data_IF_383354330040
#
_entry.id   IF_383354330040
#
_cell.length_a   1.000
_cell.length_b   1.000
_cell.length_c   1.000
_cell.angle_alpha   90.00
_cell.angle_beta   90.00
_cell.angle_gamma   90.00
#
_symmetry.space_group_name_H-M   'P 1'
#
loop_
_entity.id
_entity.type
_entity.pdbx_description
1 polymer ?
#
# COMPACT_ATOMS: atom_id res chain seq x y z
N UNK A 1 12.44 14.62 11.12
CA UNK A 1 10.90 14.57 10.23
C UNK A 1 10.89 13.33 9.83
N UNK A 2 10.08 12.39 9.89
CA UNK A 2 9.70 11.30 9.05
C UNK A 2 9.36 11.16 7.98
N UNK A 3 8.35 12.18 7.60
CA UNK A 3 7.56 12.55 6.40
C UNK A 3 9.27 13.02 5.40
N UNK A 4 10.09 13.31 5.47
CA UNK A 4 11.03 14.30 4.65
C UNK A 4 12.35 12.68 4.90
N UNK A 5 12.15 11.66 5.45
CA UNK A 5 13.49 10.64 5.63
C UNK A 5 12.65 9.29 5.17
N UNK A 6 11.47 8.89 4.66
CA UNK A 6 10.61 8.04 3.92
C UNK A 6 10.68 8.50 3.01
N UNK A 7 10.29 9.29 2.11
CA UNK A 7 9.71 9.76 -0.01
C UNK A 7 10.74 8.56 -0.49
N UNK A 8 12.10 8.45 -0.40
CA UNK A 8 12.28 7.56 -1.36
C UNK A 8 12.31 6.12 -0.95
N UNK A 9 12.34 5.63 -0.02
CA UNK A 9 12.63 4.04 0.41
C UNK A 9 10.63 3.99 0.68
N UNK A 10 9.66 4.51 0.70
CA UNK A 10 8.35 4.00 1.36
C UNK A 10 7.49 4.61 -0.08
N UNK A 11 7.95 5.63 -0.35
CA UNK A 11 6.89 5.96 -1.56
C UNK A 11 7.45 5.44 -2.87
N UNK A 12 6.23 5.26 -3.68
CA UNK A 12 6.12 5.01 -5.01
C UNK A 12 5.97 5.75 -6.08
N UNK A 13 5.07 6.83 -5.26
CA UNK A 13 5.63 8.26 -6.70
C UNK A 13 6.01 8.99 -5.64
N UNK A 14 6.56 10.46 -6.32
CA UNK A 14 7.16 11.77 -5.42
C UNK A 14 6.91 13.25 -5.96
N UNK A 15 5.27 12.33 -6.39
CA UNK A 15 3.43 14.01 -6.35
C UNK A 15 3.12 13.18 -5.98
N UNK A 16 2.24 13.89 -5.61
CA UNK A 16 1.78 14.06 -4.25
C UNK A 16 0.10 14.59 -4.14
N UNK A 17 -1.02 13.50 -4.65
CA UNK A 17 -2.42 13.31 -4.90
C UNK A 17 -3.17 15.02 -3.74
N UNK A 18 -2.47 14.58 -2.99
CA UNK A 18 -2.61 15.85 -1.18
C UNK A 18 -1.92 16.37 -1.19
N UNK A 19 -0.91 17.09 -1.90
CA UNK A 19 0.06 18.01 -1.49
C UNK A 19 1.29 17.64 -0.47
N UNK A 20 0.45 16.71 -0.07
CA UNK A 20 2.19 16.12 0.72
C UNK A 20 2.42 14.05 0.87
N UNK A 21 3.40 14.24 -0.41
CA UNK A 21 4.01 12.95 -0.43
C UNK A 21 4.64 11.78 0.55
N UNK A 22 4.88 12.32 1.56
CA UNK A 22 5.49 11.77 2.92
C UNK A 22 4.09 11.25 3.76
N UNK A 23 2.98 11.89 3.24
CA UNK A 23 1.68 11.14 4.33
C UNK A 23 1.43 10.57 3.14
N UNK A 24 1.16 10.69 2.01
CA UNK A 24 0.82 10.33 1.31
C UNK A 24 1.20 8.42 1.32
N UNK A 25 2.52 8.28 1.30
CA UNK A 25 3.36 7.18 0.90
C UNK A 25 2.98 6.38 2.33
N UNK A 26 3.01 7.10 3.51
CA UNK A 26 2.72 6.64 4.90
C UNK A 26 1.24 5.69 4.87
N UNK A 27 -0.10 6.44 4.83
CA UNK A 27 -0.89 5.56 4.03
C UNK A 27 -0.54 4.39 3.77
N UNK A 28 0.19 3.92 1.84
CA UNK A 28 0.11 2.64 1.28
C UNK A 28 0.66 1.91 2.45
N UNK A 29 1.96 2.41 3.25
CA UNK A 29 2.67 1.67 4.00
C UNK A 29 1.90 0.98 5.18
N UNK A 30 1.36 1.79 6.30
CA UNK A 30 0.34 1.48 6.92
C UNK A 30 -0.42 0.42 7.03
N UNK A 31 -1.12 0.73 5.97
CA UNK A 31 -2.14 -0.44 5.07
C UNK A 31 -1.58 -1.85 4.78
N UNK A 32 -0.44 -1.57 4.39
CA UNK A 32 0.19 -3.31 4.26
C UNK A 32 0.47 -3.59 5.58
N UNK A 33 1.44 -2.97 6.29
CA UNK A 33 1.16 -3.60 7.77
C UNK A 33 0.56 -3.86 8.59
N UNK A 34 -0.67 -3.14 8.49
CA UNK A 34 -2.04 -3.34 9.12
C UNK A 34 -2.39 -4.80 8.70
N UNK A 35 -2.59 -4.99 7.37
CA UNK A 35 -3.08 -6.48 6.62
C UNK A 35 -2.01 -7.32 7.23
N UNK A 36 -1.10 -7.45 7.60
CA UNK A 36 0.03 -8.15 7.98
C UNK A 36 -0.07 -8.42 9.82
N UNK A 37 -0.52 -7.27 9.91
CA UNK A 37 -0.33 -7.57 12.15
C UNK A 37 -2.01 -8.32 11.99
N UNK A 38 -2.94 -7.84 11.33
CA UNK A 38 -4.24 -8.71 11.34
C UNK A 38 -4.36 -10.15 10.88
N UNK A 39 -3.81 -10.65 10.31
CA UNK A 39 -3.13 -12.09 9.74
C UNK A 39 -2.33 -12.65 10.59
N UNK A 40 -1.66 -11.73 11.14
CA UNK A 40 -0.72 -12.35 12.40
C UNK A 40 -1.22 -11.73 14.23
N UNK A 41 -2.07 -12.61 14.51
CA UNK A 41 -2.28 -12.08 15.94
C UNK A 41 -1.99 -12.64 16.93
N UNK A 42 -1.46 -13.70 16.59
CA UNK A 42 -0.25 -14.23 17.63
C UNK A 42 1.44 -14.77 17.13
N UNK A 43 1.99 -13.54 16.35
CA UNK A 43 3.48 -13.62 16.14
C UNK A 43 3.71 -14.51 15.65
N UNK A 44 2.91 -15.59 14.71
CA UNK A 44 3.42 -16.80 14.17
C UNK A 44 3.05 -17.39 13.05
N UNK A 45 2.60 -15.49 12.19
CA UNK A 45 2.56 -15.24 10.65
C UNK A 45 2.02 -16.74 9.86
N UNK A 46 1.10 -15.93 9.35
CA UNK A 46 0.80 -16.71 7.91
C UNK A 46 1.86 -16.29 7.33
N UNK A 47 2.95 -17.31 6.72
CA UNK A 47 3.24 -16.69 5.52
C UNK A 47 3.43 -18.58 4.60
N UNK A 48 3.60 -17.91 2.89
CA UNK A 48 4.05 -18.76 2.02
C UNK A 48 5.78 -19.62 2.58
N UNK A 49 6.14 -20.00 1.57
CA UNK A 49 7.23 -21.17 1.58
C UNK A 49 8.29 -20.33 1.22
N UNK A 50 8.09 -19.04 0.64
CA UNK A 50 9.08 -17.89 0.68
C UNK A 50 9.09 -17.02 1.61
N UNK A 51 8.31 -17.43 3.01
CA UNK A 51 8.35 -16.33 3.91
C UNK A 51 7.66 -15.29 3.61
N UNK A 52 6.61 -14.87 2.30
CA UNK A 52 5.80 -13.77 2.39
C UNK A 52 4.37 -13.85 3.30
N UNK A 53 4.27 -12.73 4.03
CA UNK A 53 2.73 -12.54 4.49
C UNK A 53 1.98 -12.17 3.59
N UNK A 54 0.66 -11.79 4.01
CA UNK A 54 -0.18 -11.59 2.64
C UNK A 54 -0.29 -10.39 1.84
N UNK A 55 0.52 -9.10 2.46
CA UNK A 55 0.73 -8.05 1.61
C UNK A 55 1.70 -7.84 1.50
N UNK A 56 3.28 -8.72 1.79
CA UNK A 56 4.35 -8.56 1.12
C UNK A 56 4.06 -9.50 -0.23
N UNK A 57 3.26 -10.29 -0.79
CA UNK A 57 3.16 -10.90 -1.68
C UNK A 57 2.31 -10.04 -3.04
N UNK A 58 2.25 -8.47 -2.72
CA UNK A 58 1.33 -7.69 -3.04
C UNK A 58 2.41 -6.80 -3.22
N UNK A 59 3.35 -6.26 -2.34
CA UNK A 59 3.97 -4.86 -2.48
C UNK A 59 3.97 -4.31 -3.45
N UNK A 60 3.75 -3.05 -3.46
CA UNK A 60 4.22 -2.02 -4.74
C UNK A 60 3.17 -2.60 -5.80
N UNK A 61 2.12 -3.25 -6.02
CA UNK A 61 1.16 -3.66 -6.55
C UNK A 61 -0.16 -3.01 -6.58
N UNK A 62 -0.43 -2.14 -7.77
CA UNK A 62 -1.34 -1.16 -7.45
C UNK A 62 -2.76 -0.91 -7.73
N UNK A 63 -2.64 -2.58 -9.05
CA UNK A 63 -3.96 -2.72 -9.71
C UNK A 63 -4.34 -1.41 -10.76
N UNK A 64 -5.63 -1.32 -10.70
CA UNK A 64 -5.61 0.12 -11.40
C UNK A 64 -6.04 1.12 -11.25
N UNK A 65 -5.53 2.43 -11.57
CA UNK A 65 -4.70 3.93 -11.04
C UNK A 65 -5.66 4.86 -12.00
N UNK A 66 -6.08 5.37 -11.16
CA UNK A 66 -6.24 6.58 -12.48
C UNK A 66 -5.40 7.80 -11.82
N UNK A 67 -4.60 8.71 -13.35
CA UNK A 67 -4.13 9.86 -12.80
C UNK A 67 -4.80 11.38 -12.88
N UNK A 68 -4.05 12.05 -12.03
CA UNK A 68 -3.79 13.43 -11.98
C UNK A 68 -3.32 14.59 -12.90
N UNK A 69 -4.30 15.49 -13.05
CA UNK A 69 -3.24 16.25 -13.72
C UNK A 69 -1.88 16.53 -13.67
N UNK A 70 -1.30 16.17 -11.99
CA UNK A 70 -0.36 16.65 -11.62
C UNK A 70 0.62 15.66 -11.85
N UNK A 71 0.07 14.26 -12.50
CA UNK A 71 1.09 13.32 -12.58
C UNK A 71 0.95 12.19 -11.58
N UNK A 72 -0.06 12.61 -10.30
CA UNK A 72 -0.18 11.77 -9.49
C UNK A 72 -0.80 10.74 -9.86
N UNK A 73 -0.94 9.36 -9.32
CA UNK A 73 -1.74 8.37 -9.59
C UNK A 73 -2.58 8.09 -8.46
N UNK A 74 -4.00 7.52 -7.95
CA UNK A 74 -4.34 7.01 -7.30
C UNK A 74 -4.94 5.86 -7.51
N UNK A 75 -5.79 4.79 -6.73
CA UNK A 75 -6.31 3.63 -6.52
C UNK A 75 -7.81 3.63 -5.68
N UNK A 76 -7.54 4.74 -4.27
CA UNK A 76 -8.58 4.80 -3.64
C UNK A 76 -9.03 6.42 -3.04
N UNK A 77 -10.00 6.39 -3.01
CA UNK A 77 -10.72 7.72 -2.25
C UNK A 77 -11.57 7.58 -1.21
N UNK A 78 -11.48 7.87 -0.18
CA UNK A 78 -11.40 8.06 1.21
C UNK A 78 -12.15 9.15 2.08
N UNK A 79 -13.28 9.40 2.42
CA UNK A 79 -13.89 10.87 2.41
C UNK A 79 -13.09 11.49 1.77
N UNK A 80 -13.03 11.91 0.13
CA UNK A 80 -12.75 12.68 -1.09
C UNK A 80 -11.36 12.78 -1.44
N UNK A 81 -10.66 12.15 -0.04
CA UNK A 81 -9.21 12.18 0.00
C UNK A 81 -8.54 10.80 -0.89
N UNK A 82 -7.53 11.24 -2.05
CA UNK A 82 -7.00 10.20 -2.82
C UNK A 82 -5.80 9.58 -2.68
N UNK A 83 -5.98 7.76 -2.05
CA UNK A 83 -4.59 7.36 -2.00
C UNK A 83 -4.43 6.50 -3.06
N UNK A 84 -3.21 6.02 -3.00
CA UNK A 84 -2.16 5.13 -3.45
C UNK A 84 -1.89 3.91 -2.25
N UNK A 85 -2.52 2.93 -2.92
CA UNK A 85 -2.71 1.96 -1.64
C UNK A 85 -2.11 0.89 -2.04
N UNK A 86 -1.07 -0.18 -2.09
CA UNK A 86 -0.91 -1.51 -2.00
C UNK A 86 -1.80 -2.49 -2.13
N UNK A 87 -1.80 -3.29 -2.89
CA UNK A 87 -2.89 -4.41 -3.02
C UNK A 87 -2.36 -5.23 -1.99
N UNK A 88 -3.72 -6.16 -1.58
CA UNK A 88 -2.98 -7.71 -0.53
C UNK A 88 -3.51 -9.06 -1.63
N UNK A 89 -2.97 -10.18 -0.99
CA UNK A 89 -2.95 -11.70 -2.15
C UNK A 89 -4.71 -11.98 -1.53
N UNK A 90 -4.98 -12.11 -2.42
CA UNK A 90 -6.37 -12.94 -2.35
C UNK A 90 -6.53 -14.32 -2.35
N UNK A 91 -6.83 -15.37 -1.35
CA UNK A 91 -6.74 -16.68 -1.15
C UNK A 91 -7.54 -17.32 -2.23
N UNK A 92 -8.94 -17.00 -2.55
CA UNK A 92 -9.75 -17.45 -3.65
C UNK A 92 -9.35 -17.51 -5.05
N UNK A 93 -8.99 -16.36 -5.60
CA UNK A 93 -8.55 -15.61 -6.63
C UNK A 93 -6.94 -15.96 -7.27
N UNK A 94 -6.10 -15.94 -5.76
CA UNK A 94 -4.41 -16.50 -6.31
C UNK A 94 -4.64 -15.55 -7.07
N UNK A 95 -4.73 -13.92 -6.93
CA UNK A 95 -4.12 -12.96 -7.36
C UNK A 95 -4.08 -11.65 -6.35
N UNK A 96 -2.92 -10.17 -6.86
CA UNK A 96 -3.55 -9.19 -6.20
C UNK A 96 -4.57 -8.40 -6.52
N UNK A 97 -5.00 -8.23 -5.54
CA UNK A 97 -6.76 -7.35 -5.92
C UNK A 97 -6.35 -6.22 -4.18
N UNK A 98 -7.45 -5.43 -4.44
CA UNK A 98 -8.03 -4.87 -3.05
C UNK A 98 -9.40 -5.31 -2.64
N UNK A 99 -9.29 -5.74 -1.34
CA UNK A 99 -9.93 -6.08 -0.89
C UNK A 99 -11.61 -5.67 -0.93
#
# INVERSE_FOLDING_TARGET
NPEQLCPRSCSYQQVSPNGNVGADAMVSVIAHEAAESVSDPYLNAWFDSNCDEVADKCAWTFGTTTALSNGAVYNMVVNNVKYLVQQNWRLATQDCGMS
#
